data_IF_917673379767
#
_entry.id   IF_917673379767
#
_cell.length_a   1.000
_cell.length_b   1.000
_cell.length_c   1.000
_cell.angle_alpha   90.00
_cell.angle_beta   90.00
_cell.angle_gamma   90.00
#
_symmetry.space_group_name_H-M   'P 1'
#
loop_
_entity.id
_entity.type
_entity.pdbx_description
1 polymer ?
#
# COMPACT_ATOMS: atom_id res chain seq x y z
N UNK A 1 -1.30 49.13 14.67
CA UNK A 1 -1.03 48.27 13.44
C UNK A 1 -0.18 47.41 13.56
N UNK A 2 -0.45 46.16 14.61
CA UNK A 2 1.02 45.51 14.55
C UNK A 2 0.50 44.17 15.91
N UNK A 3 -0.98 43.89 14.78
CA UNK A 3 -0.83 42.12 15.70
C UNK A 3 -1.50 41.36 14.78
N UNK A 4 -0.52 41.18 13.65
CA UNK A 4 -0.75 40.01 12.91
C UNK A 4 0.13 38.80 12.43
N UNK A 5 0.98 38.36 13.12
CA UNK A 5 2.10 37.64 13.06
C UNK A 5 2.74 36.82 14.11
N UNK A 6 1.91 36.36 14.61
CA UNK A 6 2.03 35.49 15.83
C UNK A 6 1.18 34.02 15.82
N UNK A 7 0.13 34.08 14.87
CA UNK A 7 -0.54 33.02 14.77
C UNK A 7 -0.55 31.43 13.52
N UNK A 8 0.62 31.84 12.75
CA UNK A 8 0.65 30.91 11.96
C UNK A 8 2.29 29.20 12.28
N UNK A 9 2.27 29.82 13.72
CA UNK A 9 3.48 28.76 14.47
C UNK A 9 2.43 27.77 15.68
N UNK A 10 2.51 26.64 14.70
CA UNK A 10 1.40 25.53 15.48
C UNK A 10 0.62 24.85 14.99
N UNK A 11 1.33 24.46 13.64
CA UNK A 11 0.74 22.75 13.00
C UNK A 11 1.94 22.07 12.61
N UNK A 12 2.63 21.23 13.88
CA UNK A 12 3.65 20.53 13.56
C UNK A 12 2.36 19.58 14.30
N UNK A 13 1.83 18.91 13.10
CA UNK A 13 1.76 17.31 12.61
C UNK A 13 2.74 17.14 12.65
N UNK A 14 3.71 15.68 13.71
CA UNK A 14 4.61 15.42 13.26
C UNK A 14 4.20 14.67 11.69
N UNK A 15 4.73 15.21 11.16
CA UNK A 15 4.99 14.33 9.37
C UNK A 15 5.12 13.25 9.66
N UNK A 16 4.60 12.32 10.01
CA UNK A 16 5.02 10.55 10.04
C UNK A 16 5.40 10.15 8.55
N UNK A 17 6.55 9.86 9.32
CA UNK A 17 7.44 9.29 7.41
C UNK A 17 6.33 8.00 7.35
N UNK A 18 5.89 7.94 5.79
CA UNK A 18 4.75 7.24 5.49
C UNK A 18 5.57 7.37 4.09
N UNK A 19 5.59 5.59 3.11
CA UNK A 19 5.75 5.23 1.93
C UNK A 19 4.29 5.45 1.21
N UNK A 20 4.44 5.77 0.11
CA UNK A 20 3.38 5.65 -0.87
C UNK A 20 3.59 3.72 -1.01
N UNK A 21 2.13 3.30 -1.51
CA UNK A 21 1.92 1.90 -2.19
C UNK A 21 3.15 1.60 -2.89
N UNK A 22 3.53 2.24 -4.02
CA UNK A 22 4.52 1.76 -4.50
C UNK A 22 6.05 1.14 -4.31
N UNK A 23 6.30 2.38 -3.54
CA UNK A 23 7.52 2.51 -2.68
C UNK A 23 7.50 1.39 -1.69
N UNK A 24 6.10 1.10 -0.76
CA UNK A 24 6.27 -0.10 -0.15
C UNK A 24 5.85 -1.72 -0.42
N UNK A 25 5.47 -1.52 -1.83
CA UNK A 25 5.66 -2.80 -2.85
C UNK A 25 7.49 -3.25 -3.18
N UNK A 26 7.84 -2.27 -3.28
CA UNK A 26 9.65 -2.40 -3.46
C UNK A 26 10.22 -2.42 -2.46
N UNK A 27 9.75 -2.18 -1.22
CA UNK A 27 10.50 -2.56 0.02
C UNK A 27 10.19 -3.95 0.68
N UNK A 28 8.56 -4.42 -0.27
CA UNK A 28 8.87 -5.94 0.27
C UNK A 28 9.01 -6.92 -0.42
N UNK A 29 9.78 -6.42 -2.07
CA UNK A 29 10.50 -7.36 -2.72
C UNK A 29 11.92 -6.90 -1.69
N UNK A 30 12.10 -6.09 -1.90
CA UNK A 30 13.91 -6.20 -1.22
C UNK A 30 14.09 -6.68 -0.01
N UNK A 31 12.78 -6.97 0.66
CA UNK A 31 12.93 -7.57 2.36
C UNK A 31 12.85 -9.00 1.85
N UNK A 32 12.13 -9.64 0.51
CA UNK A 32 12.58 -10.66 -0.14
C UNK A 32 13.66 -11.49 -1.15
N UNK A 33 14.98 -10.17 -0.45
CA UNK A 33 15.91 -10.22 -1.57
C UNK A 33 15.61 -10.09 -2.66
N UNK A 34 14.86 -9.22 -3.31
CA UNK A 34 13.96 -9.40 -4.60
C UNK A 34 14.58 -7.72 -5.28
N UNK A 35 14.40 -7.18 -6.34
CA UNK A 35 14.20 -6.05 -6.60
C UNK A 35 15.84 -5.23 -6.39
N UNK A 36 16.17 -4.13 -7.02
CA UNK A 36 17.05 -3.53 -7.37
C UNK A 36 17.54 -2.65 -6.71
N UNK A 37 17.17 -2.13 -5.30
CA UNK A 37 17.32 -1.48 -4.10
C UNK A 37 17.63 -2.47 -3.44
N UNK A 38 18.65 -1.80 -1.94
CA UNK A 38 18.13 -1.95 -0.50
C UNK A 38 17.12 -1.49 0.03
N UNK A 39 16.75 -2.22 1.53
CA UNK A 39 15.44 -2.15 1.58
C UNK A 39 15.76 -0.44 2.55
N UNK A 40 16.73 -0.11 2.98
CA UNK A 40 17.46 1.28 3.28
C UNK A 40 17.21 2.06 2.06
N UNK A 41 18.06 1.71 0.91
CA UNK A 41 17.83 2.88 -0.16
C UNK A 41 16.75 2.93 -0.91
N UNK A 42 15.63 2.17 -0.62
CA UNK A 42 13.94 2.80 -0.97
C UNK A 42 13.66 3.42 0.01
N UNK A 43 13.67 3.08 1.51
CA UNK A 43 13.29 4.21 2.38
C UNK A 43 13.70 5.69 2.42
N UNK A 44 15.01 5.49 1.37
CA UNK A 44 15.81 6.77 1.80
C UNK A 44 15.06 7.87 0.30
N UNK A 45 15.13 7.07 -0.45
CA UNK A 45 14.53 7.29 -2.06
C UNK A 45 12.93 8.19 -1.49
N UNK A 46 12.31 7.00 -1.06
CA UNK A 46 10.67 7.66 -0.89
C UNK A 46 11.02 8.58 0.26
N UNK A 47 12.08 9.01 1.48
CA UNK A 47 11.96 10.12 2.03
C UNK A 47 12.32 11.32 0.94
N UNK A 48 13.14 11.29 0.45
CA UNK A 48 13.84 12.37 -0.61
C UNK A 48 12.78 12.60 -1.42
N UNK A 49 11.77 12.49 -1.99
CA UNK A 49 10.74 12.64 -2.69
C UNK A 49 9.45 13.22 -2.04
N UNK A 50 9.37 12.58 -0.54
CA UNK A 50 8.44 13.10 0.09
C UNK A 50 8.94 14.82 0.35
N UNK A 51 10.44 15.15 0.40
CA UNK A 51 10.95 16.37 1.18
C UNK A 51 11.36 16.95 -0.20
N UNK A 52 11.51 16.63 -1.00
CA UNK A 52 11.94 17.52 -2.28
C UNK A 52 11.70 18.85 -2.59
N UNK A 53 10.35 19.71 -2.18
CA UNK A 53 10.21 20.80 -2.25
C UNK A 53 10.40 21.83 -1.05
N UNK A 54 11.03 20.55 -0.28
CA UNK A 54 11.78 21.39 1.42
C UNK A 54 13.40 21.74 1.43
N UNK A 55 13.80 21.11 0.38
CA UNK A 55 15.64 21.16 -0.10
C UNK A 55 16.19 20.67 0.87
N UNK A 56 15.78 19.67 1.89
CA UNK A 56 16.44 19.18 2.98
C UNK A 56 17.22 18.00 2.30
N UNK A 57 18.49 17.92 2.60
CA UNK A 57 19.59 16.66 2.46
C UNK A 57 19.53 15.40 2.68
N UNK A 58 20.07 14.71 2.42
CA UNK A 58 20.09 13.32 2.59
C UNK A 58 20.68 13.31 4.50
N UNK A 59 21.02 13.98 5.07
CA UNK A 59 21.89 13.93 6.13
C UNK A 59 20.54 14.43 7.55
N UNK A 60 19.18 15.04 6.85
CA UNK A 60 18.01 15.27 7.52
C UNK A 60 17.15 14.01 7.47
N UNK A 61 17.53 12.89 6.68
CA UNK A 61 17.13 11.80 7.02
C UNK A 61 17.30 10.97 7.60
N UNK A 62 18.60 10.64 8.30
CA UNK A 62 19.28 10.66 9.59
C UNK A 62 19.15 10.91 10.92
N UNK A 63 18.50 12.16 10.92
CA UNK A 63 17.99 13.28 12.08
C UNK A 63 16.43 12.60 12.07
N UNK A 64 15.75 12.19 11.11
CA UNK A 64 14.50 11.91 11.40
C UNK A 64 14.26 10.71 12.22
N UNK A 65 13.16 10.96 13.29
CA UNK A 65 13.12 9.62 13.76
C UNK A 65 12.44 8.97 13.30
N UNK A 66 12.67 7.63 12.91
CA UNK A 66 12.26 6.54 12.00
C UNK A 66 11.19 6.08 12.86
N UNK A 67 10.26 5.58 12.17
CA UNK A 67 9.27 4.59 12.50
C UNK A 67 10.02 3.13 13.11
N UNK A 68 9.95 2.87 14.56
CA UNK A 68 10.47 1.97 15.08
C UNK A 68 10.17 0.11 13.85
N UNK A 69 9.43 0.23 13.37
CA UNK A 69 9.07 -1.30 12.40
C UNK A 69 10.16 -0.80 11.55
N UNK A 70 10.83 -0.03 10.59
CA UNK A 70 11.69 0.05 9.52
C UNK A 70 13.30 0.01 10.24
N UNK A 71 13.21 1.20 11.70
CA UNK A 71 14.76 0.69 12.41
C UNK A 71 15.10 -0.91 12.65
N UNK A 72 14.20 -1.74 12.87
CA UNK A 72 13.78 -3.13 13.24
C UNK A 72 14.53 -3.67 11.86
N UNK A 73 13.23 -3.70 10.60
CA UNK A 73 13.91 -4.13 9.54
C UNK A 73 15.01 -3.90 8.65
N UNK A 74 15.44 -2.62 8.87
CA UNK A 74 17.39 -2.88 8.46
C UNK A 74 18.27 -3.54 8.76
N UNK A 75 17.44 -3.82 10.29
CA UNK A 75 18.44 -5.04 11.10
C UNK A 75 18.32 -5.74 10.89
N UNK A 76 17.24 -6.54 10.17
CA UNK A 76 17.01 -8.00 10.12
C UNK A 76 18.01 -8.31 9.44
N UNK A 77 18.03 -9.99 9.68
CA UNK A 77 18.34 -11.19 8.69
C UNK A 77 17.32 -11.37 7.41
N UNK A 78 17.28 -10.60 6.36
CA UNK A 78 16.53 -10.84 4.98
C UNK A 78 16.25 -12.77 5.09
N UNK A 79 17.11 -13.14 5.38
CA UNK A 79 16.58 -14.71 5.20
C UNK A 79 15.90 -15.45 5.64
N UNK A 80 15.52 -14.36 7.06
CA UNK A 80 14.37 -14.85 7.80
C UNK A 80 13.61 -13.60 8.33
N UNK A 81 13.31 -13.18 7.68
CA UNK A 81 11.93 -12.27 7.74
C UNK A 81 10.71 -12.77 7.64
N UNK A 82 10.28 -12.54 8.90
CA UNK A 82 8.80 -12.56 9.48
C UNK A 82 8.47 -11.69 9.89
N UNK A 83 6.47 -11.67 9.91
CA UNK A 83 5.93 -10.68 10.67
C UNK A 83 5.14 -11.26 11.95
N UNK A 84 4.88 -10.93 13.16
CA UNK A 84 3.71 -10.81 13.59
C UNK A 84 2.84 -10.14 13.57
N UNK A 85 1.47 -10.48 13.51
CA UNK A 85 0.15 -9.68 13.17
C UNK A 85 0.46 -8.05 13.73
N UNK A 86 1.33 -7.54 15.04
CA UNK A 86 1.67 -6.29 15.19
C UNK A 86 2.56 -5.97 14.26
N UNK A 87 3.61 -6.30 13.77
CA UNK A 87 4.61 -6.00 12.93
C UNK A 87 4.04 -5.49 11.42
N UNK A 88 3.22 -6.64 10.85
CA UNK A 88 2.01 -6.27 10.21
C UNK A 88 1.38 -5.01 10.18
N UNK A 89 0.72 -4.95 11.14
CA UNK A 89 -0.27 -3.49 11.56
C UNK A 89 0.87 -2.65 11.54
N UNK A 90 1.86 -2.14 12.36
CA UNK A 90 2.70 -1.27 12.24
C UNK A 90 3.72 -0.91 10.87
N UNK A 91 3.77 -1.89 9.89
CA UNK A 91 4.23 -1.82 8.73
C UNK A 91 3.26 -1.24 7.82
N UNK A 92 1.80 -1.67 7.49
CA UNK A 92 0.80 -1.09 7.28
C UNK A 92 0.54 0.13 7.28
N UNK A 93 0.75 0.47 8.42
CA UNK A 93 0.12 2.22 8.82
C UNK A 93 1.35 3.12 8.33
N UNK A 94 2.63 2.70 8.03
CA UNK A 94 3.31 3.37 6.96
C UNK A 94 2.99 3.85 5.80
N UNK A 95 2.08 3.01 5.26
CA UNK A 95 1.35 3.24 3.99
C UNK A 95 0.55 4.63 4.03
N UNK A 96 0.69 5.29 3.28
CA UNK A 96 -0.61 6.20 2.88
C UNK A 96 -1.99 5.98 2.68
N UNK A 97 -2.85 7.00 3.48
CA UNK A 97 -3.93 6.48 3.58
C UNK A 97 -4.66 4.94 4.26
N UNK A 98 -3.86 4.50 4.67
CA UNK A 98 -4.11 3.20 5.42
C UNK A 98 -4.20 3.36 7.11
N UNK A 99 -5.36 2.44 7.36
CA UNK A 99 -5.00 2.40 8.76
C UNK A 99 -5.42 0.70 9.50
N UNK A 100 -4.66 0.24 9.69
CA UNK A 100 -5.00 -1.34 9.60
C UNK A 100 -5.05 -1.38 11.74
N UNK A 101 -5.77 -2.01 12.10
CA UNK A 101 -5.70 -2.35 13.58
C UNK A 101 -5.31 -3.49 14.10
N UNK A 102 -4.89 -4.26 15.03
CA UNK A 102 -4.00 -5.66 15.18
C UNK A 102 -5.61 -6.52 15.41
N UNK A 103 -6.76 -5.83 16.42
CA UNK A 103 -7.87 -6.45 16.13
C UNK A 103 -8.46 -7.08 15.00
N UNK A 104 -8.64 -6.06 14.14
CA UNK A 104 -9.24 -6.37 12.45
C UNK A 104 -8.26 -7.15 11.78
N UNK A 105 -6.99 -7.49 11.91
CA UNK A 105 -6.09 -8.24 10.85
C UNK A 105 -5.96 -9.46 11.83
N UNK A 106 -6.05 -9.68 13.43
CA UNK A 106 -6.43 -10.95 13.57
C UNK A 106 -7.93 -11.45 13.27
N UNK A 107 -9.00 -10.72 13.18
CA UNK A 107 -10.41 -11.04 12.76
C UNK A 107 -9.93 -11.96 11.05
N UNK A 108 -9.42 -11.11 10.32
CA UNK A 108 -9.17 -11.33 9.05
C UNK A 108 -8.32 -12.43 9.46
N UNK A 109 -7.51 -13.10 9.70
CA UNK A 109 -6.51 -14.14 9.41
C UNK A 109 -6.98 -15.17 10.39
N UNK A 110 -8.20 -15.19 11.32
CA UNK A 110 -9.15 -16.14 12.25
C UNK A 110 -9.99 -16.75 11.29
N UNK A 111 -10.46 -15.69 10.00
CA UNK A 111 -11.89 -16.15 10.13
C UNK A 111 -12.38 -15.44 8.82
N UNK A 112 -11.68 -14.05 8.39
CA UNK A 112 -12.58 -12.78 7.39
C UNK A 112 -12.24 -13.85 5.94
N UNK A 113 -10.94 -13.81 6.42
CA UNK A 113 -9.77 -14.36 4.62
C UNK A 113 -8.80 -15.36 4.91
N UNK A 114 -8.90 -15.96 6.00
CA UNK A 114 -8.73 -17.47 6.37
C UNK A 114 -8.14 -18.36 5.37
N UNK A 115 -8.87 -18.43 4.66
CA UNK A 115 -8.67 -19.35 3.36
C UNK A 115 -7.94 -18.76 2.08
N UNK A 116 -7.56 -17.42 2.12
CA UNK A 116 -6.41 -16.51 1.73
C UNK A 116 -5.08 -16.57 1.96
N UNK A 117 -5.34 -16.79 3.10
CA UNK A 117 -3.96 -15.98 3.96
C UNK A 117 -2.84 -17.32 4.71
N UNK A 118 -4.21 -17.56 5.16
CA UNK A 118 -3.78 -19.43 5.34
C UNK A 118 -2.70 -19.13 7.24
N UNK A 119 -2.31 -20.22 7.51
CA UNK A 119 -1.44 -20.38 8.50
C UNK A 119 -0.15 -19.43 8.44
N UNK A 120 0.66 -18.80 9.53
CA UNK A 120 1.97 -18.26 9.47
C UNK A 120 2.82 -19.51 8.91
N UNK A 121 3.45 -19.28 7.94
CA UNK A 121 4.44 -20.09 6.94
C UNK A 121 6.10 -19.70 7.46
N UNK A 122 6.37 -19.03 8.89
CA UNK A 122 7.99 -18.74 9.10
C UNK A 122 7.46 -19.48 10.80
N UNK A 123 7.04 -20.18 11.02
CA UNK A 123 6.62 -21.05 12.36
C UNK A 123 5.88 -20.19 12.74
N UNK A 124 5.67 -18.95 13.65
CA UNK A 124 4.94 -18.40 14.41
C UNK A 124 4.99 -16.70 13.54
N UNK A 125 5.05 -16.97 12.06
CA UNK A 125 5.21 -15.51 11.51
C UNK A 125 5.04 -15.52 10.59
N UNK A 126 4.01 -14.78 9.50
CA UNK A 126 3.61 -14.62 8.16
C UNK A 126 4.95 -14.00 7.20
N UNK A 127 5.15 -14.98 5.78
CA UNK A 127 5.79 -14.26 5.38
C UNK A 127 5.85 -13.18 4.52
N UNK A 128 6.51 -12.82 4.01
CA UNK A 128 6.14 -11.42 2.97
C UNK A 128 5.01 -11.07 2.44
N UNK A 129 5.32 -12.16 1.59
CA UNK A 129 3.57 -12.19 0.67
C UNK A 129 2.24 -12.67 1.44
N UNK A 130 2.41 -13.22 2.43
CA UNK A 130 1.09 -13.30 3.66
C UNK A 130 0.91 -11.72 4.11
N UNK A 131 2.16 -11.03 4.68
CA UNK A 131 1.98 -9.41 4.67
C UNK A 131 0.97 -8.47 3.40
N UNK A 132 1.95 -8.70 2.25
CA UNK A 132 1.53 -8.15 1.19
C UNK A 132 -0.07 -8.18 0.90
N UNK A 133 -0.51 -9.35 1.30
CA UNK A 133 -2.03 -9.95 1.00
C UNK A 133 -2.79 -9.35 2.14
N UNK A 134 -2.10 -9.17 2.82
CA UNK A 134 -3.13 -8.42 4.27
C UNK A 134 -3.37 -6.70 3.93
N UNK A 135 -1.84 -6.53 3.32
CA UNK A 135 -2.14 -5.33 2.34
C UNK A 135 -3.41 -4.87 1.64
N UNK A 136 -3.22 -5.70 0.46
CA UNK A 136 -4.27 -5.95 -0.58
C UNK A 136 -5.52 -6.00 -0.06
N UNK A 137 -5.84 -7.06 1.21
CA UNK A 137 -7.64 -7.03 1.71
C UNK A 137 -7.11 -5.60 2.31
N UNK A 138 -6.73 -5.21 3.04
CA UNK A 138 -7.45 -3.82 3.38
C UNK A 138 -7.48 -2.55 2.49
N UNK A 139 -6.50 -2.62 1.37
CA UNK A 139 -7.36 -1.42 -0.25
C UNK A 139 -8.40 -2.17 -0.84
N UNK A 140 -8.91 -3.10 -0.89
CA UNK A 140 -10.28 -3.63 -1.48
C UNK A 140 -11.25 -3.59 -0.30
N UNK A 141 -11.26 -3.36 0.97
CA UNK A 141 -11.81 -3.72 2.15
C UNK A 141 -12.55 -2.23 2.04
N UNK A 142 -11.80 -1.26 1.53
CA UNK A 142 -12.29 0.32 1.72
C UNK A 142 -14.08 -0.04 0.66
N UNK A 143 -14.03 -0.30 0.02
CA UNK A 143 -14.97 -0.31 -0.94
C UNK A 143 -15.88 -1.52 -0.74
N UNK A 144 -15.35 -3.52 -1.30
CA UNK A 144 -15.84 -4.63 -0.93
C UNK A 144 -15.66 -5.15 0.32
N UNK A 145 -16.97 -5.69 0.72
CA UNK A 145 -16.91 -7.12 1.87
C UNK A 145 -16.07 -7.80 1.11
N UNK A 146 -16.39 -8.92 2.37
CA UNK A 146 -15.47 -10.22 2.33
C UNK A 146 -15.49 -11.24 1.86
N UNK A 147 -16.68 -11.33 1.09
CA UNK A 147 -17.18 -12.06 0.04
C UNK A 147 -16.62 -12.25 -1.01
N UNK A 148 -16.48 -11.03 -1.57
CA UNK A 148 -16.31 -10.65 -2.57
C UNK A 148 -14.72 -10.23 -3.04
N UNK A 149 -14.13 -10.14 -1.63
CA UNK A 149 -13.14 -10.03 -1.88
C UNK A 149 -12.11 -11.49 -1.97
N UNK A 150 -12.92 -12.34 -1.53
CA UNK A 150 -12.47 -13.73 -1.25
C UNK A 150 -12.34 -14.40 -2.47
N UNK A 151 -14.14 -14.25 -2.86
CA UNK A 151 -13.95 -14.66 -4.39
C UNK A 151 -13.16 -13.68 -5.41
N UNK A 152 -12.83 -12.67 -5.12
CA UNK A 152 -11.52 -11.91 -6.43
C UNK A 152 -10.32 -12.28 -6.36
N UNK A 153 -9.82 -12.20 -4.92
CA UNK A 153 -8.17 -12.65 -4.45
C UNK A 153 -8.06 -14.61 -5.04
N UNK A 154 -8.89 -14.97 -4.65
CA UNK A 154 -9.02 -16.70 -5.32
C UNK A 154 -8.83 -16.82 -7.25
N UNK A 155 -9.44 -16.02 -7.25
CA UNK A 155 -8.72 -15.84 -9.08
C UNK A 155 -7.79 -15.48 -9.48
N UNK A 156 -6.63 -14.97 -8.35
CA UNK A 156 -5.05 -14.67 -8.63
C UNK A 156 -4.48 -15.80 -7.70
N UNK A 157 -4.51 -15.78 -6.45
CA UNK A 157 -4.19 -16.58 -5.84
C UNK A 157 -4.08 -18.32 -5.35
N UNK A 158 -4.93 -18.58 -6.47
CA UNK A 158 -5.35 -19.66 -6.28
C UNK A 158 -5.65 -21.32 -4.87
N UNK A 159 -4.59 -22.02 -4.86
CA UNK A 159 -5.02 -22.58 -3.76
C UNK A 159 -4.44 -22.35 -2.58
N UNK A 160 -4.34 -22.63 -1.31
CA UNK A 160 -3.86 -22.34 -0.27
C UNK A 160 -2.64 -23.30 0.06
N UNK A 161 -2.73 -24.45 -0.48
CA UNK A 161 -2.13 -25.70 -0.51
C UNK A 161 -1.45 -25.89 -1.07
N UNK A 162 -1.45 -25.29 -2.66
CA UNK A 162 -0.75 -25.16 -3.60
C UNK A 162 -0.62 -23.48 -4.11
N UNK A 163 0.80 -23.03 -4.24
CA UNK A 163 1.14 -21.55 -4.33
C UNK A 163 1.38 -21.67 -6.15
N UNK A 164 1.90 -22.41 -6.31
CA UNK A 164 2.89 -22.58 -7.51
C UNK A 164 2.21 -22.55 -8.74
N UNK A 165 0.86 -22.50 -8.60
CA UNK A 165 -0.50 -22.66 -9.71
C UNK A 165 -1.18 -21.01 -9.36
N UNK A 166 -0.58 -19.82 -8.77
CA UNK A 166 -1.02 -19.02 -8.65
C UNK A 166 -0.79 -18.39 -9.96
N UNK A 167 -1.88 -17.30 -10.32
CA UNK A 167 -1.98 -16.95 -12.00
C UNK A 167 -0.78 -15.67 -11.79
N UNK A 168 -0.51 -15.02 -10.62
CA UNK A 168 0.13 -13.83 -10.20
C UNK A 168 0.63 -14.15 -8.70
N UNK A 169 1.57 -13.43 -8.33
CA UNK A 169 2.04 -13.69 -6.88
C UNK A 169 1.86 -12.38 -5.91
N UNK A 170 1.75 -12.42 -4.71
CA UNK A 170 1.17 -11.49 -4.30
C UNK A 170 1.81 -9.66 -4.38
N UNK A 171 2.64 -9.62 -4.43
CA UNK A 171 3.68 -8.53 -4.40
C UNK A 171 3.68 -8.18 -5.72
N UNK A 172 3.82 -8.72 -6.75
CA UNK A 172 3.78 -8.53 -8.30
C UNK A 172 2.37 -7.78 -8.48
N UNK A 173 1.38 -8.43 -7.86
CA UNK A 173 0.18 -7.91 -7.88
C UNK A 173 0.19 -6.75 -7.42
N UNK A 174 0.31 -6.65 -5.83
CA UNK A 174 0.53 -5.60 -5.03
C UNK A 174 1.53 -3.93 -6.09
N UNK A 175 2.15 -4.35 -6.11
CA UNK A 175 3.10 -3.40 -7.07
C UNK A 175 2.17 -2.89 -8.29
N UNK A 176 1.58 -3.57 -9.01
CA UNK A 176 1.13 -3.22 -10.18
C UNK A 176 -0.10 -2.17 -9.92
N UNK A 177 -0.82 -2.89 -9.19
CA UNK A 177 -2.43 -1.70 -8.92
C UNK A 177 -1.53 -0.43 -8.14
N UNK A 178 -0.62 -0.38 -7.37
CA UNK A 178 -0.33 0.69 -6.67
C UNK A 178 0.47 1.54 -7.88
N UNK A 179 1.34 0.87 -9.26
CA UNK A 179 1.61 1.92 -10.39
C UNK A 179 0.62 2.18 -10.74
N UNK A 180 -0.28 1.96 -10.87
CA UNK A 180 -1.46 1.89 -11.78
C UNK A 180 -2.20 3.32 -11.13
N UNK A 181 -2.32 3.66 -9.59
CA UNK A 181 -2.83 3.97 -8.60
C UNK A 181 -2.04 5.10 -8.88
N UNK A 182 -0.82 5.27 -8.53
CA UNK A 182 0.53 6.57 -8.92
C UNK A 182 0.17 7.46 -9.91
N UNK A 183 0.19 6.69 -11.15
CA UNK A 183 -0.27 7.00 -12.31
C UNK A 183 -1.43 7.84 -12.85
N UNK A 184 -2.99 7.30 -12.35
CA UNK A 184 -3.90 8.19 -12.11
C UNK A 184 -3.98 9.06 -11.57
N UNK A 185 -3.50 9.05 -9.85
CA UNK A 185 -3.63 9.75 -9.26
C UNK A 185 -2.89 11.73 -9.77
N UNK A 186 -1.44 11.30 -9.88
CA UNK A 186 -0.85 12.53 -10.10
C UNK A 186 -0.96 12.81 -11.62
N UNK A 187 -1.74 12.11 -12.53
CA UNK A 187 -2.44 13.09 -13.94
C UNK A 187 -2.78 14.43 -13.22
N UNK A 188 -2.72 15.01 -14.41
CA UNK A 188 -3.13 16.39 -14.22
C UNK A 188 -4.37 17.11 -15.26
N UNK A 189 -5.67 16.31 -14.74
CA UNK A 189 -7.10 16.24 -15.44
C UNK A 189 -7.32 17.19 -15.18
N UNK A 190 -7.89 17.93 -15.79
CA UNK A 190 -8.57 19.19 -16.10
C UNK A 190 -9.64 19.10 -16.90
N UNK A 191 -10.93 19.38 -15.91
CA UNK A 191 -12.18 19.40 -17.33
C UNK A 191 -12.89 18.74 -16.28
N UNK A 192 -14.15 18.79 -17.76
CA UNK A 192 -15.75 18.30 -16.86
C UNK A 192 -15.95 16.42 -17.06
N UNK A 193 -14.78 15.84 -17.85
CA UNK A 193 -14.79 14.78 -17.93
C UNK A 193 -13.93 13.64 -17.10
N UNK A 194 -13.47 14.81 -16.14
CA UNK A 194 -11.89 13.84 -15.15
C UNK A 194 -12.02 12.87 -14.79
N UNK A 195 -13.69 12.05 -14.56
CA UNK A 195 -14.09 10.52 -13.56
C UNK A 195 -13.57 9.77 -15.08
N UNK A 196 -14.38 10.04 -16.23
CA UNK A 196 -13.53 9.17 -17.13
C UNK A 196 -12.18 9.29 -17.58
N UNK A 197 -11.70 10.46 -17.88
CA UNK A 197 -10.34 10.16 -17.69
C UNK A 197 -9.23 9.24 -17.06
N UNK A 198 -10.19 9.41 -15.80
CA UNK A 198 -9.34 8.75 -14.21
C UNK A 198 -9.55 7.35 -14.73
N UNK A 199 -10.74 6.42 -15.40
CA UNK A 199 -11.16 5.43 -15.37
C UNK A 199 -10.47 4.86 -16.76
N UNK A 200 -10.37 5.59 -17.58
CA UNK A 200 -9.58 5.20 -18.79
C UNK A 200 -7.97 5.26 -18.50
N UNK A 201 -7.21 6.18 -17.75
CA UNK A 201 -5.81 6.09 -17.55
C UNK A 201 -5.86 4.74 -16.73
N UNK A 202 -6.72 3.79 -15.56
CA UNK A 202 -6.84 2.92 -15.01
C UNK A 202 -7.08 1.45 -15.86
N UNK A 203 -7.81 1.76 -16.92
CA UNK A 203 -8.00 1.07 -17.28
C UNK A 203 -6.48 0.06 -18.76
N UNK A 204 -6.30 1.48 -19.19
CA UNK A 204 -5.13 1.75 -20.42
C UNK A 204 -3.91 1.01 -19.82
N UNK A 205 -3.35 1.91 -18.22
CA UNK A 205 -2.49 1.28 -17.53
C UNK A 205 -2.19 -0.17 -17.38
N UNK A 206 -3.95 -0.89 -16.71
CA UNK A 206 -4.24 -2.46 -16.37
C UNK A 206 -3.52 -3.21 -17.47
N UNK A 207 -4.45 -2.83 -19.11
CA UNK A 207 -3.89 -3.79 -19.85
C UNK A 207 -2.44 -3.77 -20.61
N UNK A 208 -1.68 -2.39 -20.09
CA UNK A 208 0.10 -2.23 -19.58
C UNK A 208 0.54 -3.42 -19.44
N UNK A 209 0.11 -3.20 -17.97
CA UNK A 209 0.77 -3.81 -16.58
C UNK A 209 1.04 -5.52 -17.29
N UNK A 210 -0.01 -5.89 -18.18
CA UNK A 210 -0.11 -6.98 -18.52
C UNK A 210 1.11 -7.68 -19.17
N UNK A 211 1.60 -7.18 -19.87
CA UNK A 211 2.84 -7.00 -20.73
C UNK A 211 3.89 -7.78 -20.02
N UNK A 212 3.62 -7.12 -18.60
CA UNK A 212 5.06 -7.62 -17.73
C UNK A 212 4.66 -8.89 -17.11
N UNK A 213 3.62 -9.64 -17.18
CA UNK A 213 3.32 -11.41 -16.91
C UNK A 213 3.10 -11.85 -17.60
N UNK A 214 4.06 -13.21 -17.81
CA UNK A 214 4.34 -14.03 -18.49
C UNK A 214 2.98 -14.98 -18.23
N UNK A 215 3.29 -16.00 -19.42
CA UNK A 215 2.40 -17.00 -19.96
C UNK A 215 1.16 -16.89 -19.29
N UNK A 216 0.39 -16.03 -19.29
CA UNK A 216 -1.17 -15.53 -19.10
C UNK A 216 -2.36 -16.12 -20.57
N UNK A 217 -3.31 -16.99 -20.26
CA UNK A 217 -4.17 -17.10 -21.28
C UNK A 217 -5.05 -15.86 -21.17
N UNK A 218 -5.85 -15.84 -22.34
CA UNK A 218 -6.43 -14.63 -22.71
C UNK A 218 -7.72 -14.47 -21.70
N UNK A 219 -8.18 -15.54 -21.13
CA UNK A 219 -9.18 -15.37 -19.91
C UNK A 219 -8.56 -15.11 -18.83
N UNK A 220 -7.63 -15.46 -18.56
CA UNK A 220 -6.68 -14.69 -17.15
C UNK A 220 -6.24 -13.39 -17.99
N UNK A 221 -5.87 -12.94 -18.47
CA UNK A 221 -5.33 -11.29 -18.78
C UNK A 221 -6.80 -10.70 -18.35
N UNK A 222 -7.92 -11.15 -18.87
CA UNK A 222 -9.31 -10.12 -18.54
C UNK A 222 -9.67 -10.69 -16.79
N UNK A 223 -9.29 -11.21 -16.77
CA UNK A 223 -9.25 -11.39 -15.18
C UNK A 223 -8.38 -10.84 -14.19
N UNK A 224 -7.28 -10.75 -14.56
CA UNK A 224 -6.06 -9.68 -14.15
C UNK A 224 -6.58 -8.53 -14.08
N UNK A 225 -6.35 -7.88 -15.26
CA UNK A 225 -7.14 -6.52 -15.72
C UNK A 225 -8.09 -5.89 -15.01
N UNK A 226 -9.55 -7.04 -14.76
CA UNK A 226 -10.52 -6.05 -14.14
C UNK A 226 -10.08 -6.12 -12.55
N UNK A 227 -9.61 -6.93 -12.11
CA UNK A 227 -8.98 -6.90 -10.70
C UNK A 227 -7.70 -5.92 -10.25
N UNK A 228 -7.14 -5.41 -11.39
CA UNK A 228 -6.11 -4.61 -11.47
C UNK A 228 -6.66 -2.95 -11.51
N UNK A 229 -7.75 -2.94 -12.25
CA UNK A 229 -8.82 -1.26 -12.12
C UNK A 229 -9.42 -1.60 -11.02
N UNK A 230 -10.37 -3.06 -10.56
CA UNK A 230 -10.63 -2.69 -8.88
C UNK A 230 -9.95 -2.88 -7.50
N UNK A 231 -8.73 -2.91 -7.49
CA UNK A 231 -7.65 -2.72 -6.70
C UNK A 231 -7.20 -0.83 -6.99
N UNK A 232 -7.17 -0.58 -8.06
CA UNK A 232 -7.11 0.80 -7.87
C UNK A 232 -7.96 1.69 -7.51
N UNK A 233 -9.26 1.76 -8.19
CA UNK A 233 -10.26 2.29 -8.07
C UNK A 233 -10.66 2.41 -6.41
N UNK A 234 -10.62 1.05 -5.65
CA UNK A 234 -10.30 0.82 -4.14
C UNK A 234 -9.71 1.50 -3.33
N UNK A 235 -8.28 1.61 -4.26
CA UNK A 235 -7.31 2.70 -3.55
C UNK A 235 -7.29 4.00 -3.52
N UNK A 236 -8.28 4.91 -4.61
CA UNK A 236 -8.40 5.73 -4.95
C UNK A 236 -9.67 6.36 -3.73
N UNK A 237 -10.65 5.12 -3.87
CA UNK A 237 -11.92 4.83 -2.32
C UNK A 237 -11.03 5.62 -1.36
N UNK A 238 -10.13 5.18 -1.20
CA UNK A 238 -9.18 5.10 0.26
C UNK A 238 -8.63 6.76 0.27
N UNK A 239 -8.20 7.09 -0.59
CA UNK A 239 -7.67 8.15 -0.69
C UNK A 239 -9.16 9.15 -0.28
N UNK A 240 -9.83 9.29 -1.12
CA UNK A 240 -10.70 10.17 -0.98
C UNK A 240 -11.42 10.35 0.38
N UNK A 241 -11.63 8.59 1.29
CA UNK A 241 -11.73 8.78 2.16
C UNK A 241 -11.18 9.06 3.24
N UNK A 242 -9.53 9.05 3.09
CA UNK A 242 -8.74 9.98 4.03
C UNK A 242 -8.93 11.24 4.15
N UNK A 243 -9.01 12.05 2.98
CA UNK A 243 -8.95 13.16 2.45
C UNK A 243 -10.56 13.87 2.98
N UNK A 244 -11.61 13.44 3.36
CA UNK A 244 -12.95 13.44 4.05
C UNK A 244 -12.19 13.71 5.77
N UNK A 245 -11.63 12.52 6.15
CA UNK A 245 -11.39 12.85 7.58
C UNK A 245 -10.56 13.62 8.00
N UNK A 246 -9.65 13.80 6.97
CA UNK A 246 -9.06 15.02 7.21
C UNK A 246 -9.83 16.35 7.69
N UNK A 247 -10.93 16.97 6.60
CA UNK A 247 -11.53 18.04 6.53
C UNK A 247 -12.21 17.82 8.02
N UNK A 248 -12.76 16.62 7.94
CA UNK A 248 -13.70 16.32 8.95
C UNK A 248 -12.71 17.12 10.88
N UNK A 249 -11.56 16.54 10.60
CA UNK A 249 -10.93 17.04 12.08
C UNK A 249 -10.21 18.49 11.96
N UNK A 250 -9.63 19.15 10.54
CA UNK A 250 -9.99 20.02 10.53
C UNK A 250 -11.13 20.89 11.26
N UNK A 251 -12.45 20.60 10.55
CA UNK A 251 -13.25 21.81 10.80
C UNK A 251 -13.81 21.15 12.94
N UNK A 252 -13.94 19.82 13.22
CA UNK A 252 -14.22 19.33 14.50
C UNK A 252 -12.56 20.39 15.44
N UNK A 253 -11.32 20.63 14.91
CA UNK A 253 -10.61 21.78 16.01
C UNK A 253 -10.92 23.35 15.52
N UNK A 254 -11.29 23.68 14.70
CA UNK A 254 -12.00 25.02 14.76
C UNK A 254 -13.06 25.51 15.57
N UNK A 255 -13.76 24.33 15.85
CA UNK A 255 -14.73 24.78 16.88
C UNK A 255 -14.33 24.20 18.81
N UNK A 256 -13.36 23.88 18.53
CA UNK A 256 -12.76 23.41 20.26
C UNK A 256 -11.89 24.73 20.68
#
# INVERSE_FOLDING_TARGET
METSNRRTQGLITLELFQLSRKSMADFLFSLKGEGTYSPKEILQNAWAAAHEKSGKSIEAFLDTKMPAIFEKLLRADLQKIGFSINEIVALGNQIEFTNLSSTAVQNWVKRDVKELIGSPQLGKKYSVDQAAMLFIVEDLKATLDFDSIRKILALLFNDLDDRTDDVIEPIPFYSAYAAIFEKAHHQNIVGESMHEQIEQCIKKEALRTLENFQDLTDQQKDIVSNILVTASLTVLSAYYKSLTKKYVTATLFLNG
#
